data_IF_493080253594
#
_entry.id   IF_493080253594
#
_cell.length_a   1.000
_cell.length_b   1.000
_cell.length_c   1.000
_cell.angle_alpha   90.00
_cell.angle_beta   90.00
_cell.angle_gamma   90.00
#
_symmetry.space_group_name_H-M   'P 1'
#
loop_
_entity.id
_entity.type
_entity.pdbx_description
1 polymer ?
#
# COMPACT_ATOMS: atom_id res chain seq x y z
N UNK A 1 16.48 -15.91 6.08
CA UNK A 1 16.73 -15.22 6.67
C UNK A 1 15.56 -14.37 7.46
N UNK A 2 15.38 -14.09 8.32
CA UNK A 2 14.13 -13.42 8.77
C UNK A 2 14.63 -11.70 8.93
N UNK A 3 13.49 -11.17 8.50
CA UNK A 3 14.16 -9.22 9.10
C UNK A 3 14.63 -9.13 9.84
N UNK A 4 14.79 -10.17 10.93
CA UNK A 4 15.82 -8.90 12.35
C UNK A 4 17.36 -9.48 11.62
N UNK A 5 17.41 -10.00 10.58
CA UNK A 5 18.94 -9.86 10.63
C UNK A 5 19.06 -8.72 9.68
N UNK A 6 18.15 -7.94 9.03
CA UNK A 6 18.53 -6.59 8.10
C UNK A 6 18.46 -5.75 9.13
N UNK A 7 20.01 -5.03 9.03
CA UNK A 7 20.14 -4.13 9.28
C UNK A 7 19.72 -2.26 8.84
N UNK A 8 18.19 -2.23 9.11
CA UNK A 8 17.22 -1.39 8.37
C UNK A 8 18.06 -0.20 8.55
N UNK A 9 18.51 0.59 9.97
CA UNK A 9 19.38 1.50 9.82
C UNK A 9 20.64 2.18 8.88
N UNK A 10 21.45 0.50 8.87
CA UNK A 10 22.19 0.66 7.52
C UNK A 10 21.98 0.53 6.06
N UNK A 11 20.99 0.66 5.99
CA UNK A 11 19.69 0.66 4.79
C UNK A 11 19.42 1.99 4.35
N UNK A 12 19.02 2.71 5.44
CA UNK A 12 18.37 3.99 5.95
C UNK A 12 19.45 4.93 4.97
N UNK A 13 20.96 4.60 6.06
CA UNK A 13 22.01 5.58 5.29
C UNK A 13 22.59 5.34 4.42
N UNK A 14 22.72 4.06 4.02
CA UNK A 14 23.04 3.81 2.36
C UNK A 14 22.37 4.52 1.35
N UNK A 15 20.84 4.68 1.42
CA UNK A 15 19.93 5.35 0.51
C UNK A 15 20.06 7.01 0.67
N UNK A 16 20.19 7.62 1.85
CA UNK A 16 20.43 8.91 2.44
C UNK A 16 21.73 9.59 1.43
N UNK A 17 22.36 8.62 1.88
CA UNK A 17 23.86 8.89 1.30
C UNK A 17 23.83 9.07 -0.24
N UNK A 18 22.90 8.27 -0.94
CA UNK A 18 23.23 7.88 -2.47
C UNK A 18 22.05 8.95 -2.92
N UNK A 19 20.74 9.39 -2.45
CA UNK A 19 19.62 10.61 -2.72
C UNK A 19 19.65 11.82 -1.99
N UNK A 20 20.84 12.22 -1.21
CA UNK A 20 21.06 13.32 -0.52
C UNK A 20 19.66 13.79 0.07
N UNK A 21 19.40 12.26 0.88
CA UNK A 21 17.83 12.59 1.36
C UNK A 21 18.24 13.07 3.45
N UNK A 22 17.96 14.48 3.84
CA UNK A 22 18.54 14.73 4.85
C UNK A 22 17.46 14.48 5.87
N UNK A 23 17.42 13.91 6.91
CA UNK A 23 16.13 13.56 8.02
C UNK A 23 15.03 13.27 7.55
N UNK A 24 15.27 12.40 7.10
CA UNK A 24 14.08 11.14 6.36
C UNK A 24 13.49 9.93 6.40
N UNK A 25 14.77 9.49 7.83
CA UNK A 25 14.91 7.97 8.28
C UNK A 25 13.77 7.29 8.23
N UNK A 26 12.72 7.72 9.10
CA UNK A 26 11.42 6.97 8.98
C UNK A 26 10.68 6.70 8.01
N UNK A 27 10.41 7.35 6.99
CA UNK A 27 10.26 7.63 5.80
C UNK A 27 10.49 6.11 4.46
N UNK A 28 12.11 6.24 5.14
CA UNK A 28 12.72 5.80 3.98
C UNK A 28 12.49 4.15 4.47
N UNK A 29 12.79 3.71 5.75
CA UNK A 29 12.37 2.90 6.55
C UNK A 29 11.25 2.17 6.49
N UNK A 30 9.87 3.01 6.30
CA UNK A 30 8.45 3.08 5.68
C UNK A 30 8.32 2.41 4.36
N UNK A 31 9.26 3.16 3.72
CA UNK A 31 8.79 2.84 2.56
C UNK A 31 9.67 1.38 2.05
N UNK A 32 10.70 1.00 2.69
CA UNK A 32 11.61 -0.45 2.13
C UNK A 32 9.94 -1.00 3.06
N UNK A 33 9.89 -0.99 3.90
CA UNK A 33 8.49 -1.78 4.56
C UNK A 33 7.82 -2.13 3.70
N UNK A 34 7.02 -1.42 3.30
CA UNK A 34 5.56 -1.25 2.21
C UNK A 34 6.12 -2.04 0.49
N UNK A 35 7.27 -2.17 0.28
CA UNK A 35 7.98 -2.62 -0.94
C UNK A 35 7.94 -4.14 -0.37
N UNK A 36 8.26 -4.43 0.83
CA UNK A 36 8.16 -6.07 1.45
C UNK A 36 6.99 -6.58 1.44
N UNK A 37 5.74 -5.77 2.39
CA UNK A 37 4.55 -6.30 2.59
C UNK A 37 4.06 -6.56 1.18
N UNK A 38 3.90 -5.76 0.20
CA UNK A 38 3.66 -5.64 -0.99
C UNK A 38 3.93 -6.63 -2.09
N UNK A 39 5.30 -7.45 -2.35
CA UNK A 39 5.92 -8.36 -2.65
C UNK A 39 5.67 -9.70 -1.69
N UNK A 40 5.46 -9.60 -0.54
CA UNK A 40 4.96 -10.82 0.25
C UNK A 40 3.09 -11.04 0.05
N UNK A 41 2.63 -9.86 -0.38
CA UNK A 41 1.33 -10.14 -1.08
C UNK A 41 0.96 -10.52 -2.56
N UNK A 42 1.95 -10.31 -3.33
CA UNK A 42 2.31 -10.72 -4.39
C UNK A 42 2.17 -12.23 -4.03
N UNK A 43 3.66 -12.81 -3.88
CA UNK A 43 3.96 -14.23 -3.39
C UNK A 43 2.52 -14.93 -2.84
N UNK A 44 2.11 -14.53 -1.86
CA UNK A 44 0.83 -14.89 -1.72
C UNK A 44 -0.54 -15.03 -2.63
N UNK A 45 -0.41 -14.52 -3.46
CA UNK A 45 -1.44 -14.74 -4.48
C UNK A 45 -2.87 -13.55 -4.05
N UNK A 46 -2.43 -12.78 -3.32
CA UNK A 46 -3.53 -11.92 -3.10
C UNK A 46 -4.02 -10.86 -3.86
N UNK A 47 -3.03 -10.61 -4.49
CA UNK A 47 -3.16 -9.53 -5.38
C UNK A 47 -4.28 -10.08 -6.53
N UNK A 48 -4.99 -11.25 -6.49
CA UNK A 48 -5.83 -11.87 -7.35
C UNK A 48 -7.33 -10.83 -6.67
N UNK A 49 -7.61 -10.79 -5.34
CA UNK A 49 -8.60 -10.15 -5.19
C UNK A 49 -8.64 -8.92 -4.54
N UNK A 50 -7.57 -8.12 -4.74
CA UNK A 50 -7.09 -6.71 -4.05
C UNK A 50 -6.90 -6.15 -5.31
N UNK A 51 -6.93 -5.00 -5.60
CA UNK A 51 -6.43 -4.22 -6.11
C UNK A 51 -6.07 -2.97 -5.77
N UNK A 52 -4.25 -2.28 -6.15
CA UNK A 52 -3.83 -1.49 -5.41
C UNK A 52 -4.19 0.41 -5.82
N UNK A 53 -4.41 1.07 -4.98
CA UNK A 53 -4.12 1.89 -5.36
C UNK A 53 -4.14 2.87 -4.62
N UNK A 54 -4.23 4.14 -4.62
CA UNK A 54 -4.09 5.68 -3.37
C UNK A 54 -2.98 5.99 -3.88
N UNK A 55 -2.55 7.03 -2.86
CA UNK A 55 -1.08 7.65 -2.66
C UNK A 55 0.24 7.43 -3.37
N UNK A 56 0.35 6.02 -2.26
CA UNK A 56 1.65 5.03 -2.69
C UNK A 56 1.69 4.85 -4.25
N UNK A 57 0.31 3.93 -4.74
CA UNK A 57 0.74 3.98 -6.06
C UNK A 57 1.11 5.12 -7.07
N UNK A 58 0.10 6.17 -6.79
CA UNK A 58 0.35 7.32 -7.68
C UNK A 58 1.88 7.54 -7.50
N UNK A 59 2.76 7.75 -6.52
CA UNK A 59 3.67 8.26 -6.23
C UNK A 59 5.07 7.56 -6.40
N UNK A 60 4.60 6.22 -6.56
CA UNK A 60 5.52 5.30 -6.87
C UNK A 60 5.83 5.21 -8.32
N UNK A 61 4.51 4.02 -9.17
CA UNK A 61 4.25 4.23 -9.73
C UNK A 61 3.99 5.25 -11.67
N UNK A 62 3.13 6.32 -10.95
CA UNK A 62 3.05 7.33 -12.18
C UNK A 62 3.75 8.53 -11.98
N UNK A 63 4.27 8.96 -10.76
CA UNK A 63 4.79 9.97 -10.71
C UNK A 63 6.43 9.83 -10.26
N UNK A 64 6.95 8.70 -10.15
CA UNK A 64 8.43 8.57 -10.04
C UNK A 64 8.86 8.91 -8.57
N UNK A 65 8.11 9.14 -7.81
CA UNK A 65 8.85 9.18 -6.31
C UNK A 65 8.26 11.09 -6.28
N UNK A 66 7.52 11.45 -6.75
CA UNK A 66 7.80 13.59 -6.49
C UNK A 66 7.34 13.19 -4.98
N UNK A 67 7.12 12.44 -3.96
CA UNK A 67 6.56 12.24 -2.98
C UNK A 67 6.56 11.17 -2.57
N UNK A 68 6.81 11.00 -0.91
CA UNK A 68 6.43 9.87 -0.18
C UNK A 68 5.18 9.14 0.06
N UNK A 69 4.65 8.19 0.27
CA UNK A 69 3.30 8.07 0.66
C UNK A 69 3.49 6.64 1.34
N UNK A 70 2.50 6.91 2.86
CA UNK A 70 2.93 5.74 3.85
C UNK A 70 1.67 4.85 4.06
N UNK A 71 1.18 4.39 3.09
CA UNK A 71 -0.05 3.72 2.90
C UNK A 71 -0.67 2.62 2.27
N UNK A 72 -0.81 1.70 2.35
CA UNK A 72 -1.04 0.50 1.08
C UNK A 72 -2.55 0.67 1.46
N UNK A 73 -3.12 1.35 -0.12
CA UNK A 73 -4.71 0.93 -0.34
C UNK A 73 -4.65 0.22 -0.85
N UNK A 74 -6.26 -0.64 -0.66
CA UNK A 74 -6.73 -1.60 -1.87
C UNK A 74 -8.36 -1.24 -2.16
N UNK A 75 -8.97 -1.71 -3.00
CA UNK A 75 -10.35 -2.40 -3.27
C UNK A 75 -10.41 -3.66 -3.71
N UNK A 76 -11.29 -3.79 -3.28
CA UNK A 76 -11.68 -5.58 -3.23
C UNK A 76 -12.09 -5.35 -4.73
N UNK A 77 -11.67 -6.85 -5.67
CA UNK A 77 -12.10 -6.61 -7.02
C UNK A 77 -13.47 -6.39 -7.20
N UNK A 78 -13.85 -7.48 -6.66
CA UNK A 78 -15.58 -7.24 -6.80
C UNK A 78 -16.57 -6.79 -5.93
N UNK A 79 -15.54 -5.31 -5.36
CA UNK A 79 -16.87 -4.60 -4.79
C UNK A 79 -17.92 -4.05 -5.62
N UNK A 80 -18.31 -3.98 -6.61
CA UNK A 80 -19.06 -3.78 -7.80
C UNK A 80 -20.08 -4.48 -7.02
N UNK A 81 -19.82 -5.70 -7.08
CA UNK A 81 -20.84 -6.99 -6.74
C UNK A 81 -21.36 -7.09 -4.79
N UNK A 82 -20.05 -6.42 -4.55
CA UNK A 82 -20.45 -6.37 -3.25
C UNK A 82 -21.33 -4.83 -2.83
N UNK A 83 -21.28 -3.92 -3.10
CA UNK A 83 -22.07 -3.04 -3.04
C UNK A 83 -23.38 -2.99 -3.37
N UNK A 84 -24.04 -3.94 -4.33
CA UNK A 84 -25.22 -4.13 -4.64
C UNK A 84 -25.89 -5.27 -3.48
N UNK A 85 -25.02 -5.85 -2.71
CA UNK A 85 -25.75 -7.26 -2.13
C UNK A 85 -26.59 -6.17 -0.55
N UNK A 86 -27.38 -7.03 -0.31
CA UNK A 86 -28.22 -6.69 1.10
C UNK A 86 -27.09 -6.39 1.95
N UNK A 87 -27.16 -5.87 3.05
CA UNK A 87 -26.67 -5.55 4.40
C UNK A 87 -26.09 -7.03 4.53
N UNK A 88 -26.85 -7.89 5.13
CA UNK A 88 -26.35 -8.97 5.48
C UNK A 88 -25.35 -10.09 4.45
N UNK A 89 -25.72 -10.02 3.35
CA UNK A 89 -25.35 -10.85 2.20
C UNK A 89 -23.74 -10.19 2.28
N UNK A 90 -23.67 -8.64 2.27
CA UNK A 90 -22.28 -8.01 2.25
C UNK A 90 -21.69 -8.90 3.61
N UNK A 91 -22.16 -8.34 4.44
CA UNK A 91 -21.22 -8.59 5.79
C UNK A 91 -20.81 -10.11 5.66
N UNK A 92 -21.83 -10.92 5.21
CA UNK A 92 -21.07 -12.64 4.93
C UNK A 92 -19.62 -12.69 4.21
N UNK A 93 -20.21 -11.97 2.76
CA UNK A 93 -19.08 -11.99 1.97
C UNK A 93 -17.62 -11.27 2.32
N UNK A 94 -17.64 -10.06 2.94
CA UNK A 94 -16.63 -9.58 3.01
C UNK A 94 -15.87 -10.52 4.67
N UNK A 95 -17.15 -11.18 5.81
CA UNK A 95 -16.75 -12.03 6.31
C UNK A 95 -15.82 -13.22 5.91
N UNK A 96 -16.11 -13.96 5.16
CA UNK A 96 -15.08 -15.06 4.50
C UNK A 96 -13.83 -14.32 4.02
N UNK A 97 -13.81 -13.31 3.18
CA UNK A 97 -12.94 -12.91 2.60
C UNK A 97 -11.75 -12.54 3.86
N UNK A 98 -12.27 -11.28 5.16
CA UNK A 98 -11.52 -11.46 6.23
C UNK A 98 -10.80 -12.82 6.71
N UNK A 99 -11.66 -13.80 6.86
CA UNK A 99 -11.37 -15.10 7.50
C UNK A 99 -9.99 -15.83 7.18
N UNK A 100 -9.83 -15.81 5.36
CA UNK A 100 -8.59 -16.08 4.82
C UNK A 100 -7.48 -14.94 5.27
N UNK A 101 -8.10 -13.90 4.69
CA UNK A 101 -7.31 -12.45 4.79
C UNK A 101 -6.23 -12.53 5.94
N UNK A 102 -6.92 -12.40 7.36
CA UNK A 102 -6.09 -12.07 8.18
C UNK A 102 -5.36 -12.75 8.75
N UNK A 103 -5.44 -14.04 8.83
CA UNK A 103 -4.30 -15.21 8.68
C UNK A 103 -3.13 -15.00 8.06
N UNK A 104 -3.30 -14.86 6.67
CA UNK A 104 -2.29 -14.17 5.65
C UNK A 104 -1.59 -13.35 5.88
N UNK A 105 -2.13 -12.17 6.44
CA UNK A 105 -1.85 -10.88 6.71
C UNK A 105 -0.65 -11.13 7.89
N UNK A 106 -0.98 -12.13 8.91
CA UNK A 106 -0.17 -12.15 10.37
C UNK A 106 1.05 -12.97 9.67
N UNK A 107 1.17 -13.79 8.82
CA UNK A 107 1.89 -14.73 8.29
C UNK A 107 3.24 -13.73 7.23
N UNK A 108 2.78 -12.79 6.80
CA UNK A 108 3.66 -11.36 6.28
C UNK A 108 4.36 -11.58 7.08
N UNK A 109 3.43 -10.81 8.12
CA UNK A 109 4.19 -9.97 9.83
C UNK A 109 4.67 -10.58 9.81
N UNK A 110 4.86 -11.88 10.01
CA UNK A 110 5.89 -12.81 10.81
C UNK A 110 6.78 -12.96 10.38
N UNK A 111 6.69 -13.47 8.56
CA UNK A 111 8.43 -13.05 7.88
C UNK A 111 8.84 -12.37 8.02
N UNK A 112 8.15 -10.93 8.10
CA UNK A 112 9.15 -9.76 8.23
C UNK A 112 9.67 -9.60 9.62
N UNK A 113 9.37 -10.17 10.43
CA UNK A 113 9.78 -9.76 11.82
C UNK A 113 8.44 -8.79 12.57
N UNK A 114 7.24 -8.40 12.25
CA UNK A 114 6.49 -7.32 12.56
C UNK A 114 5.15 -8.18 12.87
N UNK A 115 4.91 -6.90 13.89
CA UNK A 115 3.44 -7.50 15.39
C UNK A 115 2.57 -7.09 14.15
N UNK A 116 1.80 -7.94 14.30
CA UNK A 116 0.21 -8.05 14.01
C UNK A 116 -0.55 -9.29 14.53
N UNK A 117 -1.62 -8.43 15.23
CA UNK A 117 -2.74 -9.41 15.81
C UNK A 117 -4.17 -9.54 14.99
N UNK A 118 -4.28 -11.30 15.10
CA UNK A 118 -5.07 -11.78 14.10
C UNK A 118 -6.75 -11.53 14.80
N UNK A 119 -6.82 -11.03 16.04
CA UNK A 119 -8.29 -10.56 16.97
C UNK A 119 -8.55 -9.22 16.31
N UNK A 120 -9.61 -9.00 15.17
CA UNK A 120 -9.83 -8.08 14.50
C UNK A 120 -10.70 -7.42 15.53
N UNK A 121 -11.36 -7.46 16.70
CA UNK A 121 -11.89 -6.53 18.06
C UNK A 121 -10.53 -5.55 18.63
N UNK A 122 -9.38 -6.09 18.17
CA UNK A 122 -8.33 -5.30 18.89
C UNK A 122 -7.77 -3.83 18.13
N UNK A 123 -8.52 -2.94 18.24
CA UNK A 123 -8.19 -1.51 17.76
C UNK A 123 -7.23 -1.42 17.57
N UNK A 124 -6.42 -1.44 18.06
CA UNK A 124 -4.88 -1.55 18.02
C UNK A 124 -4.64 -1.89 16.65
N UNK A 125 -4.99 -2.92 16.40
CA UNK A 125 -4.30 -3.72 14.81
C UNK A 125 -5.34 -3.92 13.86
N UNK A 126 -6.56 -3.64 13.91
CA UNK A 126 -8.03 -3.38 13.36
C UNK A 126 -8.97 -2.47 13.39
N UNK A 127 -8.99 -2.18 12.08
CA UNK A 127 -10.07 -0.60 12.09
C UNK A 127 -11.20 -0.87 11.41
N UNK A 128 -12.71 -1.01 11.62
CA UNK A 128 -13.82 -0.82 10.92
C UNK A 128 -14.40 0.42 10.30
N UNK A 129 -14.39 0.63 9.11
CA UNK A 129 -15.45 1.89 9.52
C UNK A 129 -16.37 1.75 8.39
N UNK A 130 -17.35 2.62 7.93
CA UNK A 130 -18.36 2.73 6.98
C UNK A 130 -19.35 1.76 6.73
N UNK A 131 -19.66 1.20 8.01
CA UNK A 131 -20.49 0.33 8.27
C UNK A 131 -20.08 -0.92 7.94
N UNK A 132 -18.82 -1.08 7.92
CA UNK A 132 -18.59 -2.56 7.94
C UNK A 132 -18.19 -2.88 6.45
N UNK A 133 -17.68 -1.71 5.94
CA UNK A 133 -17.35 -1.39 4.39
C UNK A 133 -15.46 -1.68 4.13
N UNK A 134 -14.72 -0.92 5.07
CA UNK A 134 -13.80 -0.31 4.82
C UNK A 134 -13.31 -0.99 6.26
N UNK A 135 -12.10 -1.28 5.88
CA UNK A 135 -11.18 -1.79 7.01
C UNK A 135 -9.63 -1.67 6.96
N UNK A 136 -9.37 -1.41 8.38
CA UNK A 136 -8.43 -0.86 8.25
C UNK A 136 -7.19 -1.60 9.28
N UNK A 137 -5.78 -2.52 8.91
CA UNK A 137 -5.06 -3.06 9.23
C UNK A 137 -3.82 -2.33 9.49
N UNK A 138 -3.50 -2.49 10.89
CA UNK A 138 -2.27 -1.73 11.07
C UNK A 138 -0.98 -2.82 11.80
N UNK A 139 0.14 -2.83 10.82
CA UNK A 139 1.05 -4.09 10.96
C UNK A 139 2.78 -2.69 11.26
N UNK A 140 2.45 -3.81 12.97
CA UNK A 140 3.79 -2.68 13.46
C UNK A 140 5.42 -3.05 13.46
N UNK A 141 5.78 -1.88 13.01
CA UNK A 141 7.41 -2.42 13.47
C UNK A 141 7.95 -2.07 14.43
N UNK A 142 7.53 -0.98 15.40
CA UNK A 142 8.09 -0.78 16.52
C UNK A 142 6.78 -0.28 17.32
N UNK A 143 6.89 -0.05 18.71
CA UNK A 143 5.66 -0.15 19.45
C UNK A 143 5.06 1.02 19.25
N UNK A 144 5.11 2.28 18.72
CA UNK A 144 3.91 3.33 18.06
C UNK A 144 4.22 3.51 16.38
N UNK A 145 5.17 3.07 15.70
CA UNK A 145 5.56 3.06 14.19
C UNK A 145 4.73 1.79 13.85
N UNK A 146 3.82 2.10 12.63
CA UNK A 146 3.39 0.91 11.91
C UNK A 146 3.25 1.23 10.49
N UNK A 147 2.89 -0.15 9.54
CA UNK A 147 2.09 0.15 8.17
C UNK A 147 0.54 0.30 8.29
N UNK A 148 -0.15 1.14 7.43
CA UNK A 148 -1.40 0.90 7.56
C UNK A 148 -1.67 -0.05 6.13
N UNK A 149 -2.74 -0.82 6.14
CA UNK A 149 -3.21 -1.58 5.01
C UNK A 149 -4.71 -1.46 5.62
N UNK A 150 -5.37 -0.70 3.95
CA UNK A 150 -6.79 -0.47 3.98
C UNK A 150 -7.29 -1.16 2.90
N UNK A 151 -8.56 -1.85 3.42
CA UNK A 151 -9.01 -2.33 2.41
C UNK A 151 -10.84 -1.83 1.81
N UNK A 152 -11.10 -0.70 0.64
CA UNK A 152 -12.79 -1.03 0.77
C UNK A 152 -13.05 -1.91 0.35
N UNK A 153 -14.22 -2.42 0.40
CA UNK A 153 -15.22 -3.14 -0.11
C UNK A 153 -16.24 -3.07 -0.98
N UNK A 154 -16.52 -1.63 -1.10
CA UNK A 154 -17.89 -1.47 -2.22
C UNK A 154 -17.59 -0.21 -3.06
N UNK A 155 -16.16 0.29 -3.04
CA UNK A 155 -15.73 1.52 -4.02
C UNK A 155 -15.96 1.04 -5.39
N UNK A 156 -16.70 1.45 -6.32
CA UNK A 156 -16.56 1.68 -7.53
C UNK A 156 -15.88 1.89 -8.21
N UNK A 157 -14.93 1.10 -8.80
CA UNK A 157 -14.42 0.93 -10.11
C UNK A 157 -14.97 1.87 -11.36
N UNK A 158 -14.30 2.69 -12.01
CA UNK A 158 -15.01 2.78 -13.69
C UNK A 158 -14.05 1.89 -14.77
N UNK A 159 -12.63 1.86 -14.57
CA UNK A 159 -12.18 1.30 -15.27
C UNK A 159 -11.74 -0.15 -15.19
N UNK A 160 -11.06 -0.55 -16.27
CA UNK A 160 -10.47 -1.77 -15.73
C UNK A 160 -9.10 -1.75 -14.97
N UNK A 161 -8.56 -3.32 -14.21
CA UNK A 161 -7.71 -2.83 -13.64
C UNK A 161 -6.53 -3.21 -14.33
N UNK A 162 -5.10 -2.65 -13.85
CA UNK A 162 -4.06 -2.74 -15.08
C UNK A 162 -3.08 -3.48 -14.33
N UNK A 163 -2.04 -4.06 -15.09
CA UNK A 163 -0.97 -4.74 -14.00
C UNK A 163 0.38 -3.78 -13.91
N UNK A 164 0.96 -3.46 -12.84
CA UNK A 164 1.76 -2.80 -12.51
C UNK A 164 3.00 -3.17 -12.13
N UNK A 165 4.53 -3.29 -12.77
CA UNK A 165 5.33 -3.14 -11.87
C UNK A 165 5.64 -2.89 -10.72
N UNK A 166 5.61 -2.55 -9.56
CA UNK A 166 6.05 -1.69 -8.43
C UNK A 166 7.03 -1.43 -8.29
N UNK A 167 7.51 0.07 -8.36
CA UNK A 167 8.68 0.76 -7.80
C UNK A 167 9.14 0.90 -6.64
N UNK A 168 10.33 0.85 -6.45
CA UNK A 168 11.06 0.77 -4.84
C UNK A 168 12.07 2.15 -4.99
N UNK A 169 12.17 2.64 -4.18
CA UNK A 169 13.13 3.87 -4.02
C UNK A 169 14.00 3.57 -4.64
N UNK A 170 14.62 1.94 -3.97
CA UNK A 170 16.10 1.66 -4.93
C UNK A 170 16.10 1.56 -6.47
N UNK A 171 15.03 1.84 -7.28
CA UNK A 171 15.00 1.64 -8.47
C UNK A 171 15.55 3.31 -9.71
N UNK A 172 15.61 4.90 -8.43
CA UNK A 172 16.05 5.62 -8.62
C UNK A 172 17.58 5.59 -8.78
N UNK A 173 18.10 4.54 -8.41
CA UNK A 173 19.91 4.53 -8.48
C UNK A 173 20.11 3.41 -8.37
N UNK A 174 21.30 3.24 -8.64
CA UNK A 174 22.27 2.19 -8.94
C UNK A 174 22.25 1.32 -7.40
N UNK A 175 21.32 0.78 -7.14
CA UNK A 175 21.55 0.36 -5.59
C UNK A 175 21.97 -1.90 -5.76
N UNK A 176 22.07 -1.98 -6.44
CA UNK A 176 22.65 -3.68 -6.91
C UNK A 176 23.55 -4.06 -5.32
N UNK A 177 24.73 -3.30 -5.25
CA UNK A 177 25.45 -3.48 -4.47
C UNK A 177 25.03 -2.98 -2.82
N UNK A 178 23.78 -2.38 -2.60
CA UNK A 178 23.47 -1.96 -1.12
C UNK A 178 22.24 -3.14 -0.91
N UNK A 179 21.38 -3.45 -2.00
CA UNK A 179 20.45 -5.12 -1.85
C UNK A 179 21.67 -6.46 -1.62
N UNK A 180 22.68 -6.25 -2.32
CA UNK A 180 23.02 -7.50 -2.00
C UNK A 180 23.94 -7.29 -0.96
N UNK A 181 24.70 -6.18 -0.55
CA UNK A 181 24.81 -6.19 1.10
C UNK A 181 24.59 -6.46 2.28
N UNK A 182 23.26 -6.17 2.08
CA UNK A 182 21.72 -5.97 3.10
C UNK A 182 20.78 -7.72 2.66
N UNK A 183 21.20 -8.23 2.10
CA UNK A 183 20.81 -9.43 1.70
C UNK A 183 19.53 -9.69 1.27
N UNK A 184 19.06 -8.21 0.65
CA UNK A 184 17.62 -8.07 0.23
C UNK A 184 17.87 -8.63 -1.31
N UNK A 185 16.80 -9.41 -1.36
CA UNK A 185 16.64 -9.92 -3.04
C UNK A 185 15.27 -8.98 -3.37
N UNK A 186 15.07 -7.95 -3.74
CA UNK A 186 13.62 -6.85 -4.17
C UNK A 186 13.68 -7.36 -5.33
N UNK A 187 13.45 -8.51 -5.93
CA UNK A 187 12.94 -8.19 -7.75
C UNK A 187 11.69 -7.63 -7.88
N UNK A 188 11.66 -7.11 -9.39
CA UNK A 188 10.31 -6.26 -9.53
C UNK A 188 9.33 -7.89 -9.74
N UNK A 189 8.28 -6.83 -8.84
CA UNK A 189 7.04 -7.57 -8.62
C UNK A 189 6.11 -6.61 -9.45
N UNK A 190 4.98 -7.64 -10.16
CA UNK A 190 3.42 -7.13 -10.25
C UNK A 190 2.58 -7.08 -9.63
N UNK A 191 1.78 -6.11 -9.75
CA UNK A 191 0.69 -5.96 -8.71
C UNK A 191 -0.84 -5.83 -9.68
N UNK A 192 -1.82 -5.86 -9.55
CA UNK A 192 -3.24 -5.28 -10.05
C UNK A 192 -3.35 -4.19 -9.67
N UNK A 193 -3.59 -3.13 -10.01
CA UNK A 193 -3.56 -1.75 -9.75
C UNK A 193 -4.82 -0.97 -10.23
N UNK A 194 -4.99 0.54 -9.97
CA UNK A 194 -5.46 0.95 -10.72
C UNK A 194 -4.90 1.97 -11.91
N UNK A 195 -5.39 2.15 -12.97
CA UNK A 195 -4.98 3.04 -14.14
C UNK A 195 -4.61 4.30 -13.38
N UNK A 196 -3.79 5.07 -14.14
CA UNK A 196 -3.49 6.87 -14.07
C UNK A 196 -5.04 7.20 -14.12
N UNK A 197 -5.54 7.42 -15.18
CA UNK A 197 -6.82 7.71 -15.01
C UNK A 197 -7.84 7.36 -14.22
N UNK A 198 -8.01 6.50 -13.22
CA UNK A 198 -8.97 6.13 -12.27
C UNK A 198 -8.18 6.73 -11.09
N UNK A 199 -7.14 6.49 -10.95
CA UNK A 199 -6.78 7.62 -9.86
C UNK A 199 -6.75 9.15 -9.60
N UNK A 200 -6.96 9.65 -11.40
CA UNK A 200 -7.22 10.60 -11.59
C UNK A 200 -8.86 11.16 -10.99
N UNK A 201 -9.18 10.17 -10.77
CA UNK A 201 -11.23 10.08 -11.00
C UNK A 201 -11.15 10.40 -9.44
N UNK A 202 -10.53 9.27 -8.74
CA UNK A 202 -10.93 9.46 -7.27
C UNK A 202 -9.95 10.60 -6.59
N UNK A 203 -9.07 11.34 -7.39
CA UNK A 203 -8.39 12.56 -6.55
C UNK A 203 -9.43 13.50 -6.96
N UNK A 204 -9.83 13.53 -8.11
CA UNK A 204 -11.02 14.92 -7.99
C UNK A 204 -12.04 14.13 -7.36
N UNK A 205 -12.83 13.29 -7.09
CA UNK A 205 -13.34 12.89 -6.26
C UNK A 205 -13.44 13.44 -4.64
N UNK A 206 -12.02 13.17 -4.58
CA UNK A 206 -11.87 13.51 -3.06
C UNK A 206 -11.84 14.76 -3.08
N UNK A 207 -11.26 15.54 -4.14
CA UNK A 207 -10.94 17.12 -3.65
C UNK A 207 -12.63 17.68 -3.96
N UNK A 208 -13.76 16.99 -4.68
CA UNK A 208 -14.67 17.72 -4.60
C UNK A 208 -15.67 16.93 -3.10
N UNK A 209 -15.69 16.13 -2.66
CA UNK A 209 -16.42 15.86 -1.69
C UNK A 209 -15.99 15.43 -0.37
N UNK A 210 -14.30 15.81 0.30
CA UNK A 210 -13.98 16.17 1.08
C UNK A 210 -14.36 17.38 2.06
N UNK A 211 -14.80 17.51 2.99
CA UNK A 211 -15.15 18.98 3.59
C UNK A 211 -14.08 19.81 3.99
N UNK A 212 -12.55 19.04 4.21
CA UNK A 212 -11.58 20.04 4.30
C UNK A 212 -11.15 19.24 3.32
N UNK A 213 -10.43 20.01 2.13
CA UNK A 213 -8.85 20.35 1.06
C UNK A 213 -7.98 19.86 1.55
N UNK A 214 -7.31 18.89 1.07
CA UNK A 214 -6.00 18.30 0.90
C UNK A 214 -5.05 18.90 0.03
N UNK A 215 -4.21 19.77 0.64
CA UNK A 215 -3.17 20.31 -0.20
C UNK A 215 -2.55 19.28 -1.30
N UNK A 216 -2.09 18.37 -0.78
CA UNK A 216 -1.82 16.96 -1.51
C UNK A 216 -2.10 16.69 -2.84
N UNK A 217 -3.53 16.56 -2.72
CA UNK A 217 -4.44 16.12 -3.52
C UNK A 217 -4.31 17.18 -4.52
N UNK A 218 -4.59 18.38 -4.27
CA UNK A 218 -4.50 19.14 -5.29
C UNK A 218 -2.82 19.52 -6.27
N UNK A 219 -2.14 19.46 -5.13
CA UNK A 219 -0.47 19.05 -5.95
C UNK A 219 -0.59 17.93 -6.53
N UNK A 220 -0.60 16.64 -6.06
CA UNK A 220 -0.76 15.16 -6.89
C UNK A 220 -1.62 15.46 -8.30
N UNK A 221 -3.14 16.06 -8.49
CA UNK A 221 -3.91 16.87 -9.52
C UNK A 221 -3.02 17.16 -10.69
N UNK A 222 -2.08 18.15 -10.04
CA UNK A 222 -1.32 19.45 -10.69
C UNK A 222 -0.39 18.39 -11.41
N UNK A 223 0.81 17.88 -11.00
CA UNK A 223 1.15 16.81 -11.61
C UNK A 223 1.19 16.11 -12.19
N UNK A 224 -0.21 15.32 -12.17
CA UNK A 224 -0.86 14.40 -13.18
C UNK A 224 -1.16 14.92 -14.54
N UNK A 225 -1.26 16.22 -14.81
CA UNK A 225 -2.08 16.99 -15.33
C UNK A 225 -0.75 17.20 -16.91
N UNK A 226 0.66 17.20 -16.10
CA UNK A 226 1.40 17.37 -17.00
C UNK A 226 1.80 16.04 -17.96
N UNK A 227 1.64 14.60 -16.50
CA UNK A 227 2.09 13.60 -17.28
C UNK A 227 0.98 12.71 -18.25
N UNK A 228 -0.29 13.64 -18.54
CA UNK A 228 -1.12 13.11 -19.27
C UNK A 228 -0.98 13.84 -20.45
N UNK A 229 -0.38 14.78 -20.83
CA UNK A 229 -0.10 15.67 -22.12
C UNK A 229 1.38 14.90 -23.24
N UNK A 230 2.18 13.97 -22.50
CA UNK A 230 3.14 13.31 -22.69
C UNK A 230 3.08 12.23 -22.91
#
# INVERSE_FOLDING_TARGET
MGWQEINLSRYVEQIKKSLDLNNQEDILEKDLLLTLILAEFEKKGLGNELIFKGGTLLSRNYLKYHRFSEDIDFVFRDSGIIRGLTRNARERKVKAFLDKFVPQLKEIADTLGLNFSTDRSNKKYCKMLSGRTVYTFKIYYTDSKYIKVEINFIEKMNGSPEKVSVRAITDLFDSREILFTLGLDIKNFNVMSYSLKEITLEKYRATLTRKKLQERDLFDLFLIKDSLKA
#
